data_IF_350886877183
#
_entry.id   IF_350886877183
#
_cell.length_a   1.000
_cell.length_b   1.000
_cell.length_c   1.000
_cell.angle_alpha   90.00
_cell.angle_beta   90.00
_cell.angle_gamma   90.00
#
_symmetry.space_group_name_H-M   'P 1'
#
loop_
_entity.id
_entity.type
_entity.pdbx_description
1 polymer ?
#
# COMPACT_ATOMS: atom_id res chain seq x y z
N UNK A 1 8.20 -21.51 5.79
CA UNK A 1 7.19 -20.93 5.87
C UNK A 1 5.53 -21.66 6.51
N UNK A 2 5.38 -21.44 7.17
CA UNK A 2 3.95 -22.14 7.19
C UNK A 2 2.86 -21.64 6.66
N UNK A 3 1.92 -22.44 5.86
CA UNK A 3 0.86 -22.03 4.95
C UNK A 3 -0.44 -21.71 6.42
N UNK A 4 -0.16 -22.08 7.68
CA UNK A 4 -0.96 -21.78 8.43
C UNK A 4 -0.72 -20.90 8.89
N UNK A 5 0.75 -19.92 9.39
CA UNK A 5 0.78 -18.36 9.52
C UNK A 5 0.05 -17.27 8.31
N UNK A 6 0.07 -17.63 6.88
CA UNK A 6 0.16 -17.00 6.28
C UNK A 6 -1.39 -16.64 5.90
N UNK A 7 -2.01 -17.90 5.86
CA UNK A 7 -3.74 -18.07 5.83
C UNK A 7 -4.81 -18.54 6.76
N UNK A 8 -4.34 -17.78 8.01
CA UNK A 8 -5.09 -18.59 9.40
C UNK A 8 -6.43 -18.65 9.37
N UNK A 9 -7.27 -17.84 8.57
CA UNK A 9 -8.77 -17.70 8.57
C UNK A 9 -8.94 -18.73 7.27
N UNK A 10 -8.13 -19.75 6.63
CA UNK A 10 -8.60 -20.23 5.18
C UNK A 10 -9.42 -21.82 5.63
N UNK A 11 -10.11 -22.25 5.45
CA UNK A 11 -10.97 -23.19 5.85
C UNK A 11 -10.22 -24.44 5.20
N UNK A 12 -9.53 -24.23 4.31
CA UNK A 12 -8.51 -25.37 3.21
C UNK A 12 -7.49 -25.77 4.45
N UNK A 13 -6.89 -25.62 5.03
CA UNK A 13 -6.07 -25.62 6.14
C UNK A 13 -6.52 -27.09 7.24
N UNK A 14 -8.00 -27.28 6.97
CA UNK A 14 -8.35 -28.55 7.64
C UNK A 14 -9.33 -29.34 6.62
N UNK A 15 -9.06 -28.97 5.82
CA UNK A 15 -10.03 -30.14 4.60
C UNK A 15 -8.77 -31.14 4.33
N UNK A 16 -9.60 -32.61 4.68
CA UNK A 16 -8.43 -33.50 5.14
C UNK A 16 -8.49 -34.10 3.59
N UNK A 17 -8.94 -33.26 2.43
CA UNK A 17 -8.85 -33.65 0.87
C UNK A 17 -7.37 -33.42 0.65
N UNK A 18 -7.12 -31.90 1.24
CA UNK A 18 -6.08 -30.97 0.87
C UNK A 18 -4.74 -31.55 1.83
N UNK A 19 -4.75 -32.03 2.92
CA UNK A 19 -3.91 -32.61 3.88
C UNK A 19 -2.60 -33.18 3.32
N UNK A 20 -2.49 -33.87 2.36
CA UNK A 20 -0.72 -34.28 1.58
C UNK A 20 -0.56 -33.24 1.04
N UNK A 21 -1.33 -32.22 0.34
CA UNK A 21 -0.77 -31.37 -0.51
C UNK A 21 0.04 -30.05 0.47
N UNK A 22 -1.01 -29.77 1.42
CA UNK A 22 -0.06 -28.79 2.53
C UNK A 22 1.23 -29.09 3.05
N UNK A 23 0.73 -30.48 3.31
CA UNK A 23 2.16 -31.08 3.60
C UNK A 23 3.35 -30.90 2.65
N UNK A 24 2.88 -31.08 1.41
CA UNK A 24 4.30 -31.33 0.67
C UNK A 24 4.56 -29.70 -0.18
N UNK A 25 3.25 -28.95 0.57
CA UNK A 25 3.67 -27.32 0.30
C UNK A 25 4.80 -26.79 1.65
N UNK A 26 4.27 -27.40 2.89
CA UNK A 26 5.36 -27.16 3.74
C UNK A 26 6.79 -27.72 3.75
N UNK A 27 6.94 -28.93 3.03
CA UNK A 27 8.49 -29.32 3.06
C UNK A 27 8.96 -28.79 1.91
N UNK A 28 8.23 -28.22 0.75
CA UNK A 28 9.07 -27.62 -0.28
C UNK A 28 9.05 -26.20 -0.34
N UNK A 29 8.50 -25.80 0.75
CA UNK A 29 9.19 -23.96 0.82
C UNK A 29 8.26 -23.28 -0.06
N UNK A 30 6.95 -24.21 -0.64
CA UNK A 30 6.19 -22.92 -1.56
C UNK A 30 5.39 -21.60 -0.56
N UNK A 31 5.25 -21.08 -0.84
CA UNK A 31 4.63 -19.81 -0.54
C UNK A 31 3.01 -19.84 -1.01
N UNK A 32 1.92 -19.03 0.05
CA UNK A 32 0.91 -18.82 -0.87
C UNK A 32 1.00 -18.08 -2.50
N UNK A 33 2.11 -17.17 -2.46
CA UNK A 33 2.33 -16.22 -3.73
C UNK A 33 2.37 -17.11 -4.89
N UNK A 34 3.77 -18.16 -5.01
CA UNK A 34 3.55 -19.41 -5.54
C UNK A 34 2.48 -20.40 -6.27
N UNK A 35 1.77 -20.67 -4.94
CA UNK A 35 0.41 -21.63 -4.78
C UNK A 35 -0.44 -21.12 -5.93
N UNK A 36 -0.66 -19.48 -5.95
CA UNK A 36 -1.59 -18.66 -6.94
C UNK A 36 -1.28 -18.07 -8.09
N UNK A 37 0.23 -18.00 -8.34
CA UNK A 37 1.04 -17.62 -9.53
C UNK A 37 1.63 -18.63 -10.37
N UNK A 38 1.66 -19.57 -9.87
CA UNK A 38 2.96 -20.46 -10.46
C UNK A 38 2.07 -21.20 -11.09
N UNK A 39 1.58 -22.16 -12.28
CA UNK A 39 1.34 -22.74 -13.55
C UNK A 39 0.92 -24.02 -12.22
N UNK A 40 -0.27 -25.09 -12.31
CA UNK A 40 -0.62 -26.26 -11.79
C UNK A 40 0.39 -27.20 -11.98
N UNK A 41 0.94 -27.10 -13.67
CA UNK A 41 1.81 -28.20 -14.69
C UNK A 41 2.96 -28.32 -13.43
N UNK A 42 3.65 -27.30 -13.19
CA UNK A 42 4.95 -26.49 -12.78
C UNK A 42 5.03 -26.92 -11.08
N UNK A 43 3.93 -26.37 -10.62
CA UNK A 43 3.87 -26.73 -8.92
C UNK A 43 3.92 -28.32 -8.67
N UNK A 44 2.83 -28.90 -9.72
CA UNK A 44 2.37 -30.53 -9.71
C UNK A 44 3.74 -31.53 -9.16
N UNK A 45 4.77 -31.10 -10.39
CA UNK A 45 6.51 -30.79 -10.30
C UNK A 45 7.21 -30.77 -8.84
N UNK A 46 7.61 -29.74 -8.23
CA UNK A 46 7.70 -28.97 -7.27
C UNK A 46 7.08 -30.40 -6.44
N UNK A 47 5.74 -29.97 -5.87
CA UNK A 47 5.53 -30.82 -4.99
C UNK A 47 5.15 -32.24 -4.92
N UNK A 48 5.68 -32.64 -6.29
CA UNK A 48 5.39 -34.52 -6.55
C UNK A 48 3.94 -34.68 -6.46
N UNK A 49 2.69 -34.32 -6.86
CA UNK A 49 1.71 -34.30 -6.54
C UNK A 49 1.06 -34.23 -7.65
N UNK A 50 -0.55 -34.93 -8.04
CA UNK A 50 -1.25 -34.93 -9.75
C UNK A 50 -1.47 -33.49 -9.77
N UNK A 51 -1.53 -33.56 -11.29
CA UNK A 51 -2.36 -31.66 -11.83
C UNK A 51 -3.13 -31.37 -11.23
N UNK A 52 -4.16 -32.22 -11.05
CA UNK A 52 -5.83 -32.40 -11.21
C UNK A 52 -5.88 -31.90 -9.24
N UNK A 53 -4.84 -32.43 -8.69
CA UNK A 53 -5.19 -32.67 -7.34
C UNK A 53 -4.54 -30.64 -6.41
N UNK A 54 -4.05 -30.48 -7.33
CA UNK A 54 -3.43 -29.12 -7.54
C UNK A 54 -3.87 -27.93 -7.65
N UNK A 55 -4.62 -28.55 -9.34
CA UNK A 55 -5.37 -27.27 -9.99
C UNK A 55 -6.50 -27.22 -9.03
N UNK A 56 -7.10 -28.14 -8.45
CA UNK A 56 -8.26 -28.31 -8.22
C UNK A 56 -8.05 -27.05 -6.42
N UNK A 57 -6.46 -27.65 -5.80
CA UNK A 57 -6.23 -26.51 -4.95
C UNK A 57 -5.92 -25.05 -5.18
N UNK A 58 -5.75 -24.99 -6.54
CA UNK A 58 -5.45 -23.71 -6.52
C UNK A 58 -6.62 -22.87 -7.13
N UNK A 59 -8.00 -23.50 -7.68
CA UNK A 59 -9.05 -22.58 -7.99
C UNK A 59 -9.70 -22.72 -6.60
N UNK A 60 -9.47 -23.61 -5.19
CA UNK A 60 -10.47 -23.37 -4.05
C UNK A 60 -9.90 -22.36 -3.36
N UNK A 61 -8.28 -22.16 -3.46
CA UNK A 61 -7.94 -21.23 -2.59
C UNK A 61 -8.02 -19.58 -3.42
N UNK A 62 -7.98 -19.79 -4.81
CA UNK A 62 -8.43 -18.68 -5.27
C UNK A 62 -10.10 -17.99 -5.35
N UNK A 63 -10.65 -18.49 -4.73
CA UNK A 63 -12.36 -18.19 -4.35
C UNK A 63 -12.82 -18.18 -3.49
N UNK A 64 -11.69 -18.56 -2.61
CA UNK A 64 -11.05 -18.22 -1.03
C UNK A 64 -10.72 -16.65 -0.89
N UNK A 65 -9.81 -16.58 -1.33
CA UNK A 65 -9.10 -15.26 -2.02
C UNK A 65 -10.17 -13.91 -2.09
N UNK A 66 -10.84 -14.70 -3.94
CA UNK A 66 -11.83 -13.43 -4.19
C UNK A 66 -12.82 -13.42 -2.84
N UNK A 67 -13.51 -14.32 -1.76
CA UNK A 67 -14.38 -14.28 -1.15
C UNK A 67 -14.29 -13.36 0.29
N UNK A 68 -13.04 -13.27 0.48
CA UNK A 68 -12.15 -12.24 1.08
C UNK A 68 -11.81 -10.91 0.81
N UNK A 69 -11.82 -10.72 -0.32
CA UNK A 69 -11.38 -9.21 -0.87
C UNK A 69 -13.07 -8.93 -1.16
N UNK A 70 -13.86 -9.57 -1.72
CA UNK A 70 -15.28 -9.64 -2.03
C UNK A 70 -16.17 -9.15 -0.79
N UNK A 71 -15.79 -9.62 0.36
CA UNK A 71 -16.12 -9.40 2.20
C UNK A 71 -16.37 -7.40 2.16
N UNK A 72 -15.95 -7.47 1.79
CA UNK A 72 -16.18 -5.45 1.79
C UNK A 72 -17.66 -5.33 1.93
N UNK A 73 -18.66 -5.02 3.51
CA UNK A 73 -20.16 -5.17 2.96
C UNK A 73 -20.13 -3.78 2.28
N UNK A 74 -21.48 -4.84 1.76
CA UNK A 74 -22.02 -3.59 0.66
C UNK A 74 -22.21 -2.07 1.44
N UNK A 75 -21.72 -0.90 0.90
CA UNK A 75 -22.36 0.08 1.34
C UNK A 75 -23.54 0.83 0.58
N UNK A 76 -23.86 1.26 1.57
CA UNK A 76 -25.08 2.26 1.01
C UNK A 76 -24.22 3.10 0.18
N UNK A 77 -24.69 3.70 -0.84
CA UNK A 77 -23.92 4.93 -1.83
C UNK A 77 -23.64 6.33 -0.70
N UNK A 78 -24.80 6.66 0.16
CA UNK A 78 -24.74 7.29 0.63
C UNK A 78 -23.67 7.53 2.10
N UNK A 79 -22.75 6.11 2.36
CA UNK A 79 -21.85 5.76 2.94
C UNK A 79 -20.49 5.56 2.48
N UNK A 80 -20.49 6.15 1.21
CA UNK A 80 -19.47 6.18 0.83
C UNK A 80 -19.23 8.05 0.66
N UNK A 81 -18.13 8.12 1.72
CA UNK A 81 -17.32 9.20 1.31
C UNK A 81 -16.74 9.76 -0.18
N UNK A 82 -17.40 10.72 -0.42
CA UNK A 82 -16.74 11.22 -1.67
C UNK A 82 -15.58 11.31 -1.56
N UNK A 83 -14.55 11.20 -2.49
CA UNK A 83 -13.32 10.83 -2.59
C UNK A 83 -12.45 12.72 -2.48
N UNK A 84 -12.28 12.48 -1.20
CA UNK A 84 -11.34 14.14 -0.84
C UNK A 84 -9.93 14.20 -1.91
N UNK A 85 -9.96 15.13 -2.37
CA UNK A 85 -8.53 15.86 -3.02
C UNK A 85 -8.05 17.10 -2.02
N UNK A 86 -6.77 16.78 -1.95
CA UNK A 86 -6.14 18.32 -1.94
C UNK A 86 -4.96 18.76 -2.79
N UNK A 87 -4.66 20.34 -2.75
CA UNK A 87 -4.46 21.15 -3.58
C UNK A 87 -2.52 20.66 -3.35
N UNK A 88 -2.32 20.75 -4.36
CA UNK A 88 -0.64 21.02 -4.58
C UNK A 88 0.28 22.20 -3.95
N UNK A 89 -0.75 23.15 -3.80
CA UNK A 89 -0.47 24.65 -3.77
C UNK A 89 -0.05 25.04 -5.10
N UNK A 90 0.03 24.62 -5.74
CA UNK A 90 0.06 25.45 -7.21
C UNK A 90 -1.16 25.16 -8.44
N UNK A 91 -1.68 26.10 -8.20
CA UNK A 91 -2.94 26.31 -9.41
C UNK A 91 -2.80 25.79 -10.68
N UNK A 92 -1.89 25.84 -10.94
CA UNK A 92 -1.61 25.86 -12.52
C UNK A 92 -1.09 24.02 -12.72
N UNK A 93 -1.02 22.79 -11.74
CA UNK A 93 -0.81 21.93 -11.28
C UNK A 93 -2.33 21.43 -11.04
N UNK A 94 -3.07 21.85 -9.94
CA UNK A 94 -3.93 21.71 -9.19
C UNK A 94 -5.38 21.53 -10.73
N UNK A 95 -5.36 22.86 -11.67
CA UNK A 95 -6.36 22.81 -12.94
C UNK A 95 -5.73 21.57 -13.72
N UNK A 96 -4.33 21.23 -13.99
CA UNK A 96 -4.50 20.33 -14.55
C UNK A 96 -4.72 18.81 -14.51
N UNK A 97 -4.95 18.33 -12.82
CA UNK A 97 -5.12 17.90 -12.26
C UNK A 97 -6.80 17.27 -12.24
N UNK A 98 -7.24 18.11 -12.29
CA UNK A 98 -8.78 18.76 -12.13
C UNK A 98 -9.27 18.63 -10.75
N UNK A 99 -8.35 19.44 -9.67
CA UNK A 99 -8.64 19.78 -8.76
C UNK A 99 -7.61 19.51 -7.33
N UNK A 100 -6.40 19.20 -7.85
CA UNK A 100 -5.33 18.50 -6.91
C UNK A 100 -5.35 17.03 -6.88
N UNK A 101 -4.85 16.57 -5.99
CA UNK A 101 -4.33 15.65 -5.56
C UNK A 101 -5.69 13.99 -4.77
N UNK A 102 -6.14 13.44 -5.27
CA UNK A 102 -7.18 12.34 -4.91
C UNK A 102 -6.81 11.66 -3.67
N UNK A 103 -7.27 11.38 -2.45
CA UNK A 103 -7.52 10.84 -1.80
C UNK A 103 -7.41 8.93 -1.64
N UNK A 104 -8.65 8.93 -3.23
CA UNK A 104 -8.58 7.45 -3.60
C UNK A 104 -7.37 6.78 -4.53
N UNK A 105 -7.14 5.74 -4.34
CA UNK A 105 -6.15 5.35 -5.98
C UNK A 105 -4.91 5.99 -5.48
N UNK A 106 -3.76 5.33 -6.66
CA UNK A 106 -2.94 5.98 -6.49
C UNK A 106 -2.72 6.32 -7.46
N UNK A 107 -1.61 7.71 -7.30
CA UNK A 107 -1.43 8.67 -8.61
C UNK A 107 0.19 8.53 -8.77
N UNK A 108 0.42 8.07 -9.73
CA UNK A 108 1.78 8.13 -10.54
C UNK A 108 2.31 9.24 -10.89
N UNK A 109 3.36 9.23 -10.11
CA UNK A 109 4.36 10.54 -10.81
C UNK A 109 5.39 10.46 -11.93
N UNK A 110 5.81 10.38 -12.84
CA UNK A 110 6.91 9.85 -13.85
C UNK A 110 7.47 10.96 -14.65
N UNK A 111 8.64 10.55 -14.84
CA UNK A 111 9.49 11.48 -15.61
C UNK A 111 10.94 11.60 -15.50
N UNK A 112 11.67 12.17 -16.42
CA UNK A 112 13.26 12.17 -16.39
C UNK A 112 14.12 12.48 -15.11
N UNK A 113 15.14 12.32 -14.45
CA UNK A 113 15.47 12.66 -13.28
C UNK A 113 16.05 14.45 -13.25
N UNK A 114 15.89 14.80 -12.35
CA UNK A 114 16.03 16.24 -11.92
C UNK A 114 14.54 17.04 -12.45
N UNK A 115 13.67 16.38 -12.83
CA UNK A 115 12.50 16.94 -13.35
C UNK A 115 11.33 17.95 -12.11
N UNK A 116 11.75 17.74 -11.02
CA UNK A 116 11.26 17.93 -9.89
C UNK A 116 10.44 16.66 -9.28
N UNK A 117 10.05 15.81 -9.11
CA UNK A 117 9.24 14.79 -8.85
C UNK A 117 9.43 14.92 -7.26
N UNK A 118 10.64 14.56 -6.73
CA UNK A 118 10.70 14.79 -5.37
C UNK A 118 10.59 15.59 -4.88
N UNK A 119 10.49 17.33 -5.24
CA UNK A 119 10.29 17.97 -4.64
C UNK A 119 8.57 18.92 -4.82
N UNK A 120 7.91 18.04 -5.69
CA UNK A 120 6.67 18.30 -5.60
C UNK A 120 6.14 17.43 -4.47
N UNK A 121 6.64 15.87 -4.33
CA UNK A 121 6.08 14.71 -3.14
C UNK A 121 6.78 15.42 -1.54
N UNK A 122 7.85 16.19 -1.86
CA UNK A 122 7.70 17.48 -0.42
C UNK A 122 6.94 18.41 -0.32
N UNK A 123 6.38 18.70 -1.29
CA UNK A 123 5.06 19.95 -1.39
C UNK A 123 4.07 19.26 -0.86
N UNK A 124 3.63 18.17 -1.65
CA UNK A 124 2.66 17.14 -1.46
C UNK A 124 2.50 17.32 0.37
N UNK A 125 3.54 16.34 0.58
CA UNK A 125 3.34 15.58 2.36
C UNK A 125 3.46 17.34 3.21
N UNK A 126 3.64 18.24 2.90
CA UNK A 126 3.74 19.58 3.12
C UNK A 126 1.97 20.17 3.33
N UNK A 127 1.59 20.02 2.20
CA UNK A 127 0.31 20.67 1.66
C UNK A 127 -0.78 20.01 2.22
N UNK A 128 -1.04 18.49 2.43
CA UNK A 128 -1.55 17.86 2.53
C UNK A 128 -2.42 18.27 4.81
N UNK A 129 -1.19 18.73 4.99
CA UNK A 129 -1.37 19.35 6.67
C UNK A 129 -2.29 20.50 6.78
N UNK A 130 -2.16 21.73 5.21
CA UNK A 130 -2.90 22.51 5.29
C UNK A 130 -4.47 22.19 6.22
N UNK A 131 -5.62 22.96 6.90
CA UNK A 131 -6.47 23.53 7.12
C UNK A 131 -7.49 22.95 5.51
N UNK A 132 -8.77 22.40 5.75
CA UNK A 132 -9.68 21.97 4.62
C UNK A 132 -9.95 23.31 3.61
N UNK A 133 -10.20 24.62 3.99
CA UNK A 133 -10.49 25.69 3.42
C UNK A 133 -8.85 26.42 3.15
N UNK A 134 -7.89 25.88 3.00
CA UNK A 134 -7.25 26.28 2.35
C UNK A 134 -6.36 25.41 1.10
N UNK A 135 -7.11 24.34 1.02
CA UNK A 135 -7.08 23.13 -0.01
C UNK A 135 -6.65 21.67 0.94
N UNK A 136 -5.96 21.71 2.02
CA UNK A 136 -5.16 20.51 2.69
C UNK A 136 -6.02 19.68 3.39
N UNK A 137 -5.57 18.93 4.00
CA UNK A 137 -6.78 17.64 4.84
C UNK A 137 -6.78 17.83 6.32
N UNK A 138 -5.69 19.05 6.54
CA UNK A 138 -5.73 19.05 7.92
C UNK A 138 -4.72 17.66 8.45
N UNK A 139 -4.32 16.71 7.76
CA UNK A 139 -3.59 15.35 8.22
C UNK A 139 -2.34 15.29 7.75
N UNK A 140 -2.00 14.03 8.46
CA UNK A 140 -0.25 14.01 8.56
C UNK A 140 0.10 12.40 7.13
N UNK A 141 1.93 12.75 6.81
CA UNK A 141 1.95 12.26 5.96
C UNK A 141 2.82 10.92 6.41
N UNK A 142 3.44 9.51 5.31
CA UNK A 142 4.46 8.71 5.45
C UNK A 142 4.64 8.81 4.40
N UNK A 143 6.15 9.18 4.13
CA UNK A 143 7.34 9.58 3.28
C UNK A 143 8.20 8.05 2.93
N UNK A 144 7.90 7.25 2.15
CA UNK A 144 8.40 6.08 2.13
C UNK A 144 9.90 6.26 1.18
N UNK A 145 11.08 6.04 1.64
CA UNK A 145 12.17 6.21 0.27
C UNK A 145 12.41 5.08 0.05
N UNK A 146 13.20 4.94 -1.03
CA UNK A 146 14.15 3.82 -1.79
C UNK A 146 15.25 4.30 -1.80
N UNK A 147 15.49 5.66 -2.48
CA UNK A 147 16.63 5.92 -2.91
C UNK A 147 17.44 6.96 -1.82
N UNK A 148 17.78 6.90 -0.51
CA UNK A 148 18.35 7.96 0.20
C UNK A 148 17.56 8.61 1.65
N UNK A 149 17.53 9.56 2.29
CA UNK A 149 16.81 10.13 3.06
C UNK A 149 16.20 11.35 2.82
N UNK A 150 15.16 11.27 3.53
CA UNK A 150 14.17 12.55 2.81
C UNK A 150 14.84 13.90 2.99
N UNK A 151 15.56 15.08 2.37
CA UNK A 151 15.72 16.23 2.42
C UNK A 151 15.44 17.47 3.45
N UNK A 152 15.61 16.54 4.89
CA UNK A 152 14.66 17.35 6.14
C UNK A 152 15.09 18.90 6.11
N UNK A 153 16.22 19.45 5.87
CA UNK A 153 16.70 21.01 5.89
C UNK A 153 15.80 21.72 4.11
N UNK A 154 15.71 21.05 3.31
CA UNK A 154 14.78 21.13 2.19
C UNK A 154 13.73 21.09 3.04
N UNK A 155 12.97 20.63 3.72
CA UNK A 155 11.38 20.90 4.22
C UNK A 155 11.63 21.71 4.88
N UNK A 156 12.35 22.25 5.63
CA UNK A 156 12.82 23.72 6.42
C UNK A 156 12.59 24.66 5.49
N UNK A 157 13.48 24.68 4.70
CA UNK A 157 13.81 25.73 3.51
C UNK A 157 11.91 26.04 3.02
N UNK A 158 11.35 25.07 2.40
CA UNK A 158 9.87 25.14 1.75
C UNK A 158 8.79 25.62 2.90
N UNK A 159 9.17 24.94 4.06
CA UNK A 159 8.11 25.54 5.37
C UNK A 159 8.49 27.52 5.30
N UNK A 160 9.59 27.90 5.83
CA UNK A 160 9.80 29.19 5.68
C UNK A 160 10.11 29.91 4.70
N UNK A 161 9.43 29.59 3.22
CA UNK A 161 9.75 30.24 2.22
C UNK A 161 7.87 30.63 1.70
N UNK A 162 6.69 29.83 2.38
CA UNK A 162 5.52 30.12 2.28
C UNK A 162 4.98 30.13 3.87
N UNK A 163 4.35 31.67 3.27
CA UNK A 163 3.87 32.30 5.04
C UNK A 163 2.78 31.33 5.29
N UNK A 164 1.87 30.78 4.25
CA UNK A 164 0.82 29.51 4.46
C UNK A 164 1.28 28.67 5.21
N UNK A 165 1.98 28.31 4.96
CA UNK A 165 2.89 26.64 5.96
C UNK A 165 3.03 27.48 7.15
N UNK A 166 3.71 28.49 7.45
CA UNK A 166 4.14 28.77 9.31
C UNK A 166 3.16 29.59 9.89
N UNK A 167 2.01 29.82 9.22
CA UNK A 167 0.42 30.66 9.90
C UNK A 167 -0.30 29.36 10.38
N UNK A 168 -0.48 28.14 9.55
CA UNK A 168 -1.16 27.23 9.94
C UNK A 168 -0.06 25.84 10.90
N UNK A 169 0.89 26.36 11.05
CA UNK A 169 1.69 25.27 12.03
C UNK A 169 2.25 24.25 11.07
N UNK A 170 2.41 23.95 9.37
CA UNK A 170 2.86 22.99 9.05
C UNK A 170 4.13 22.78 9.38
N UNK A 171 4.42 21.46 9.76
CA UNK A 171 5.47 20.75 10.19
C UNK A 171 6.14 19.35 9.78
N UNK A 172 7.62 19.65 9.58
CA UNK A 172 8.10 17.86 9.37
C UNK A 172 7.79 17.18 10.51
N UNK A 173 7.46 17.41 11.70
CA UNK A 173 7.28 16.39 12.73
C UNK A 173 5.86 15.74 12.34
N UNK A 174 5.08 16.43 11.62
CA UNK A 174 4.15 15.44 10.60
C UNK A 174 4.19 14.69 9.47
N UNK A 175 5.17 14.40 9.16
CA UNK A 175 5.81 13.41 8.29
C UNK A 175 6.62 12.37 8.87
N UNK A 176 5.99 11.32 9.16
CA UNK A 176 6.52 9.92 9.28
C UNK A 176 7.56 9.35 8.02
N UNK A 177 8.73 9.16 8.23
CA UNK A 177 9.43 8.76 7.19
C UNK A 177 10.12 7.44 7.49
N UNK A 178 10.11 6.81 6.47
CA UNK A 178 10.91 5.34 6.58
C UNK A 178 12.02 4.79 4.96
N UNK A 179 13.24 4.63 5.18
CA UNK A 179 13.92 4.55 4.44
C UNK A 179 13.71 2.78 3.72
N UNK A 180 13.63 2.23 2.67
CA UNK A 180 13.25 1.17 2.17
C UNK A 180 14.22 0.82 1.13
N UNK A 181 15.32 -0.60 1.43
CA UNK A 181 16.46 -0.83 0.57
C UNK A 181 16.64 -1.86 -0.37
N UNK A 182 15.32 -2.60 -0.26
CA UNK A 182 15.19 -3.75 -0.57
C UNK A 182 13.41 -4.25 -0.76
N UNK A 183 13.61 -4.82 -1.68
CA UNK A 183 11.65 -5.79 -1.46
C UNK A 183 11.14 -6.24 -0.57
N UNK A 184 11.90 -6.92 0.28
CA UNK A 184 11.65 -7.86 1.82
C UNK A 184 11.17 -6.53 2.80
N UNK A 185 12.05 -5.53 2.81
CA UNK A 185 11.77 -4.44 3.80
C UNK A 185 10.55 -3.53 3.20
N UNK A 186 10.28 -3.66 1.80
CA UNK A 186 8.92 -2.74 1.10
C UNK A 186 7.98 -3.61 1.70
N UNK A 187 7.43 -4.85 1.81
CA UNK A 187 6.86 -5.89 2.20
C UNK A 187 6.17 -5.74 3.67
N UNK A 188 7.29 -5.56 4.51
CA UNK A 188 7.59 -5.37 5.93
C UNK A 188 6.63 -3.86 6.18
N UNK A 189 6.81 -3.05 4.90
CA UNK A 189 6.61 -1.62 5.91
C UNK A 189 5.36 -1.59 5.25
N UNK A 190 4.59 -1.84 3.97
CA UNK A 190 3.33 -2.05 3.56
C UNK A 190 1.99 -2.79 4.36
N UNK A 191 3.09 -3.86 5.10
CA UNK A 191 2.12 -5.35 5.45
C UNK A 191 1.97 -5.36 7.30
N UNK A 192 2.72 -4.60 7.41
CA UNK A 192 2.98 -4.65 9.23
C UNK A 192 3.12 -3.27 9.93
N UNK A 193 4.30 -2.51 9.48
CA UNK A 193 4.39 -1.11 10.13
C UNK A 193 3.29 0.06 9.47
N UNK A 194 2.97 0.41 8.32
CA UNK A 194 2.30 0.72 8.22
C UNK A 194 0.94 0.98 8.66
N UNK A 195 -0.01 -0.39 8.26
CA UNK A 195 -1.22 -0.60 9.29
C UNK A 195 -1.29 0.15 10.48
N UNK A 196 -0.03 -0.23 11.38
CA UNK A 196 -0.08 -0.23 12.82
C UNK A 196 0.22 1.36 13.05
N UNK A 197 1.39 2.06 12.26
CA UNK A 197 0.96 3.33 12.19
C UNK A 197 -0.20 4.04 12.12
N UNK A 198 -1.32 3.80 11.52
CA UNK A 198 -2.54 4.34 10.75
C UNK A 198 -3.33 4.32 11.80
N UNK A 199 -3.47 2.85 12.56
CA UNK A 199 -4.22 2.23 13.61
C UNK A 199 -3.56 3.29 15.20
N UNK A 200 -2.51 3.76 15.22
CA UNK A 200 -2.21 5.21 16.64
C UNK A 200 -2.34 6.34 16.16
N UNK A 201 -2.51 7.04 15.29
CA UNK A 201 -2.66 7.82 14.38
C UNK A 201 -3.94 8.51 14.05
N UNK A 202 -5.14 7.63 14.02
CA UNK A 202 -6.83 8.08 13.61
C UNK A 202 -7.32 9.27 14.45
#
# INVERSE_FOLDING_TARGET
>A
MDLYDELPWSELLYDEEFTALLDATKQHQVSVVELLTVNAKELARILQRSINEVSKFQEVLSLEFNKQLTQSKPRLTAEIEDPKSFSTTDVSIDDALGGGIHTHGITEIFGESSTGKSQLLMQLSLAVQLPPKLGGLGGKCVYITTEGDLPTQRLQEMIASRPEFKENGVSQDNIFTVSCNDLVNQEHILNVQLPILLENHE
#
